data_IF_631892236883
#
_entry.id   IF_631892236883
#
_cell.length_a   1.000
_cell.length_b   1.000
_cell.length_c   1.000
_cell.angle_alpha   90.00
_cell.angle_beta   90.00
_cell.angle_gamma   90.00
#
_symmetry.space_group_name_H-M   'P 1'
#
loop_
_entity.id
_entity.type
_entity.pdbx_description
1 polymer ?
#
# COMPACT_ATOMS: atom_id res chain seq x y z
N UNK A 1 23.84 43.62 -12.56
CA UNK A 1 24.38 42.44 -11.92
C UNK A 1 23.45 42.56 -10.76
N UNK A 2 22.27 42.04 -10.91
CA UNK A 2 21.45 41.32 -9.41
C UNK A 2 21.66 39.81 -9.37
N UNK A 3 22.08 39.59 -8.37
CA UNK A 3 21.99 38.35 -8.16
C UNK A 3 21.00 38.13 -6.80
N UNK A 4 20.29 37.05 -8.15
CA UNK A 4 19.01 37.09 -7.38
C UNK A 4 19.83 35.62 -6.26
N UNK A 5 19.65 36.04 -5.12
CA UNK A 5 19.77 35.00 -4.31
C UNK A 5 19.07 33.80 -3.83
N UNK A 6 19.22 32.61 -4.28
CA UNK A 6 18.61 31.54 -4.17
C UNK A 6 18.56 31.04 -2.73
N UNK A 7 17.06 30.97 -2.55
CA UNK A 7 16.61 30.64 -0.96
C UNK A 7 16.82 29.16 -1.28
N UNK A 8 17.86 28.43 -0.20
CA UNK A 8 18.31 27.45 0.25
C UNK A 8 17.09 27.02 1.25
N UNK A 9 16.06 26.21 0.52
CA UNK A 9 14.75 25.42 1.00
C UNK A 9 15.87 24.86 2.14
N UNK A 10 15.95 25.20 3.09
CA UNK A 10 16.29 24.18 4.81
C UNK A 10 15.23 22.84 4.33
N UNK A 11 15.70 21.83 4.03
CA UNK A 11 14.61 20.83 4.35
C UNK A 11 14.37 20.87 5.54
N UNK A 12 13.32 20.42 6.37
CA UNK A 12 13.25 20.28 7.82
C UNK A 12 13.67 18.85 8.06
N UNK A 13 14.16 19.27 9.41
CA UNK A 13 14.80 17.92 10.24
C UNK A 13 13.36 17.02 9.94
N UNK A 14 13.87 15.80 10.01
CA UNK A 14 13.35 14.50 10.14
C UNK A 14 11.95 14.59 11.38
N UNK A 15 12.76 14.71 12.89
CA UNK A 15 12.35 15.25 13.75
C UNK A 15 11.06 16.20 13.58
N UNK A 16 11.25 17.47 13.21
CA UNK A 16 10.08 18.05 12.68
C UNK A 16 8.25 17.79 12.72
N UNK A 17 7.56 18.28 13.96
CA UNK A 17 6.46 18.10 13.95
C UNK A 17 5.41 17.97 12.51
N UNK A 18 6.03 18.73 11.96
CA UNK A 18 5.35 18.67 10.25
C UNK A 18 5.61 17.62 9.62
N UNK A 19 6.50 16.73 9.88
CA UNK A 19 7.33 15.74 9.23
C UNK A 19 7.08 14.73 10.02
N UNK A 20 7.36 14.52 11.48
CA UNK A 20 7.36 13.62 11.96
C UNK A 20 5.71 12.84 12.07
N UNK A 21 4.85 13.87 12.32
CA UNK A 21 3.17 13.55 12.81
C UNK A 21 2.98 12.94 11.02
N UNK A 22 2.87 13.46 10.15
CA UNK A 22 2.24 12.92 8.79
C UNK A 22 2.93 11.27 8.81
N UNK A 23 4.43 10.95 9.46
CA UNK A 23 4.70 9.74 9.20
C UNK A 23 4.73 9.17 9.72
N UNK A 24 4.53 9.10 11.42
CA UNK A 24 3.69 8.45 12.04
C UNK A 24 2.33 7.87 11.62
N UNK A 25 1.33 9.04 11.67
CA UNK A 25 -0.17 8.94 11.19
C UNK A 25 -0.57 8.17 9.90
N UNK A 26 0.95 7.95 8.73
CA UNK A 26 -0.02 7.59 7.98
C UNK A 26 1.01 5.40 8.34
N UNK A 27 1.99 5.81 8.98
CA UNK A 27 2.25 4.42 9.50
C UNK A 27 1.31 3.53 9.96
N UNK A 28 0.89 4.00 11.34
CA UNK A 28 -0.25 3.64 12.05
C UNK A 28 -1.09 3.56 11.41
N UNK A 29 -1.94 4.29 10.89
CA UNK A 29 -3.21 4.18 9.71
C UNK A 29 -2.95 3.04 8.88
N UNK A 30 -1.94 2.60 8.18
CA UNK A 30 -1.38 2.41 7.05
C UNK A 30 -1.12 0.25 7.81
N UNK A 31 -0.10 0.38 8.99
CA UNK A 31 -0.06 -0.81 9.51
C UNK A 31 -1.49 -1.26 10.55
N UNK A 32 -2.21 -0.46 10.76
CA UNK A 32 -3.83 -1.22 11.39
C UNK A 32 -4.99 -1.46 10.26
N UNK A 33 -4.42 -1.01 8.91
CA UNK A 33 -5.75 -1.86 8.31
C UNK A 33 -5.86 -2.92 7.28
N UNK A 34 -4.19 -3.50 7.57
CA UNK A 34 -4.33 -4.99 7.67
C UNK A 34 -5.16 -6.15 8.74
N UNK A 35 -5.45 -5.81 9.52
CA UNK A 35 -6.16 -6.23 10.58
C UNK A 35 -7.69 -5.72 10.78
N UNK A 36 -7.89 -4.58 9.62
CA UNK A 36 -9.28 -4.12 9.94
C UNK A 36 -9.91 -5.36 8.62
N UNK A 37 -9.02 -5.44 7.77
CA UNK A 37 -9.12 -5.89 6.44
C UNK A 37 -9.77 -7.40 7.06
N UNK A 38 -8.90 -8.15 8.26
CA UNK A 38 -8.70 -9.48 8.37
C UNK A 38 -10.13 -9.44 8.90
N UNK A 39 -10.68 -8.56 9.63
CA UNK A 39 -12.16 -8.29 10.92
C UNK A 39 -13.31 -8.39 9.64
N UNK A 40 -13.12 -7.85 8.28
CA UNK A 40 -13.94 -7.84 7.04
C UNK A 40 -14.29 -9.47 6.74
N UNK A 41 -12.99 -10.59 6.62
CA UNK A 41 -13.63 -11.96 6.17
C UNK A 41 -14.34 -12.45 7.10
N UNK A 42 -15.90 -12.92 5.95
CA UNK A 42 -16.19 -13.74 6.91
C UNK A 42 -18.08 -13.60 6.11
N UNK A 43 -18.35 -13.05 6.64
CA UNK A 43 -20.16 -13.03 5.89
C UNK A 43 -20.51 -12.43 4.65
N UNK A 44 -19.40 -11.07 4.67
CA UNK A 44 -19.30 -10.80 3.40
C UNK A 44 -18.62 -10.68 2.35
N UNK A 45 -18.73 -11.56 1.14
CA UNK A 45 -17.40 -11.70 -0.02
C UNK A 45 -16.74 -10.42 0.05
N UNK A 46 -15.49 -11.13 -0.03
CA UNK A 46 -14.26 -10.08 -0.25
C UNK A 46 -14.56 -9.24 -1.06
N UNK A 47 -14.71 -9.43 -2.34
CA UNK A 47 -14.93 -8.49 -3.29
C UNK A 47 -15.83 -7.42 -3.29
N UNK A 48 -17.37 -7.82 -2.61
CA UNK A 48 -18.02 -6.85 -2.41
C UNK A 48 -17.40 -5.62 -1.17
N UNK A 49 -16.42 -6.76 -0.23
CA UNK A 49 -15.97 -5.63 1.01
C UNK A 49 -14.71 -4.45 0.23
N UNK A 50 -14.41 -4.84 -1.07
CA UNK A 50 -13.37 -4.13 -1.66
C UNK A 50 -14.36 -3.14 -2.66
N UNK A 51 -15.13 -3.75 -2.92
CA UNK A 51 -16.51 -3.02 -4.11
C UNK A 51 -16.98 -1.63 -2.97
N UNK A 52 -17.40 -1.99 -1.32
CA UNK A 52 -18.08 -1.16 -0.64
C UNK A 52 -17.18 -0.09 -0.50
N UNK A 53 -15.47 -0.13 -0.03
CA UNK A 53 -14.69 0.04 0.29
C UNK A 53 -13.97 1.45 -0.77
N UNK A 54 -14.21 1.08 -2.13
CA UNK A 54 -13.62 1.87 -2.99
C UNK A 54 -15.16 2.67 -3.81
N UNK A 55 -16.30 2.42 -3.24
CA UNK A 55 -17.49 3.40 -3.73
C UNK A 55 -17.27 4.43 -2.72
N UNK A 56 -17.08 3.72 -1.34
CA UNK A 56 -17.32 5.10 -0.38
C UNK A 56 -16.08 6.12 0.00
N UNK A 57 -14.57 5.57 -0.39
CA UNK A 57 -13.59 6.40 -0.79
C UNK A 57 -13.40 7.17 -2.15
N UNK A 58 -14.12 7.03 -3.35
CA UNK A 58 -14.75 7.69 -4.26
C UNK A 58 -15.33 9.23 -4.28
N UNK A 59 -16.51 8.89 -3.55
CA UNK A 59 -17.59 9.52 -2.82
C UNK A 59 -16.61 10.73 -2.25
N UNK A 60 -15.83 10.08 -0.92
CA UNK A 60 -15.02 11.00 -0.09
C UNK A 60 -13.87 11.71 -0.89
N UNK A 61 -13.25 11.14 -1.75
CA UNK A 61 -12.16 11.37 -2.46
C UNK A 61 -13.07 13.19 -3.42
N UNK A 62 -13.84 12.97 -4.26
CA UNK A 62 -14.48 13.87 -4.63
C UNK A 62 -15.36 14.94 -4.17
N UNK A 63 -15.62 14.78 -2.82
CA UNK A 63 -15.47 15.80 -2.15
C UNK A 63 -14.53 16.18 -1.21
N UNK A 64 -13.22 15.94 -1.37
CA UNK A 64 -12.34 16.58 -0.94
C UNK A 64 -11.63 17.45 -2.14
N UNK A 65 -11.21 17.32 -3.33
CA UNK A 65 -11.16 17.78 -4.56
C UNK A 65 -12.19 18.85 -4.59
N UNK A 66 -13.80 18.77 -4.19
CA UNK A 66 -13.93 19.88 -3.98
C UNK A 66 -14.00 20.85 -3.17
N UNK A 67 -13.80 20.12 -2.08
CA UNK A 67 -13.23 21.22 -0.54
C UNK A 67 -12.14 21.87 -0.95
N UNK A 68 -10.90 21.15 -1.66
CA UNK A 68 -9.83 22.05 -2.01
C UNK A 68 -9.95 23.15 -3.23
N UNK A 69 -10.94 22.86 -4.07
CA UNK A 69 -10.91 23.54 -5.06
C UNK A 69 -10.21 22.97 -5.93
N UNK A 70 -9.57 21.61 -6.08
CA UNK A 70 -8.81 21.10 -7.22
C UNK A 70 -10.10 20.92 -8.89
N UNK A 71 -9.30 20.99 -9.65
CA UNK A 71 -10.04 20.82 -10.60
C UNK A 71 -10.68 19.55 -10.73
N UNK A 72 -11.41 19.07 -11.31
CA UNK A 72 -12.81 17.97 -11.58
C UNK A 72 -11.91 17.31 -12.79
N UNK A 73 -12.23 18.45 -13.84
CA UNK A 73 -12.61 17.72 -14.74
C UNK A 73 -11.02 17.50 -15.47
N UNK A 74 -10.70 15.75 -16.46
CA UNK A 74 -9.79 15.92 -16.46
C UNK A 74 -9.79 15.64 -18.20
N UNK A 75 -8.80 15.69 -18.92
CA UNK A 75 -8.71 15.50 -20.52
C UNK A 75 -9.16 13.45 -20.78
N UNK A 76 -9.42 13.57 -22.29
CA UNK A 76 -9.61 12.41 -22.49
C UNK A 76 -8.49 11.17 -22.51
N UNK A 77 -7.12 11.75 -22.69
CA UNK A 77 -5.69 10.66 -22.65
C UNK A 77 -6.14 10.43 -20.94
N UNK A 78 -6.37 11.26 -20.36
CA UNK A 78 -6.76 11.02 -18.13
C UNK A 78 -7.20 10.26 -18.14
N UNK A 79 -8.68 9.97 -18.50
CA UNK A 79 -9.18 9.05 -18.22
C UNK A 79 -8.73 7.56 -18.21
N UNK A 80 -7.74 7.14 -19.78
CA UNK A 80 -7.40 5.97 -19.85
C UNK A 80 -6.15 5.63 -18.53
N UNK A 81 -5.52 6.44 -18.18
CA UNK A 81 -4.79 6.43 -16.93
C UNK A 81 -5.47 6.68 -15.81
N UNK A 82 -6.40 7.23 -15.71
CA UNK A 82 -7.13 6.82 -13.92
C UNK A 82 -8.02 5.99 -14.48
N UNK A 83 -8.13 4.75 -15.46
CA UNK A 83 -8.62 3.52 -15.27
C UNK A 83 -7.61 2.71 -15.20
N UNK A 84 -6.56 2.90 -15.66
CA UNK A 84 -5.50 1.51 -15.49
C UNK A 84 -5.24 1.84 -13.97
N UNK A 85 -5.12 2.92 -13.49
CA UNK A 85 -4.34 3.22 -12.34
C UNK A 85 -5.38 2.87 -11.05
N UNK A 86 -6.82 3.24 -11.34
CA UNK A 86 -7.77 2.67 -10.24
C UNK A 86 -7.81 1.30 -10.50
N UNK A 87 -7.66 0.41 -11.58
CA UNK A 87 -7.81 -0.86 -11.83
C UNK A 87 -6.85 -1.43 -10.79
N UNK A 88 -5.68 -1.21 -11.07
CA UNK A 88 -4.05 -1.93 -10.77
C UNK A 88 -4.22 -1.71 -9.15
N UNK A 89 -4.33 -0.36 -8.87
CA UNK A 89 -4.22 0.07 -7.18
C UNK A 89 -5.12 -0.34 -6.43
N UNK A 90 -6.27 -0.18 -7.29
CA UNK A 90 -7.67 -0.31 -5.84
C UNK A 90 -8.53 -1.19 -6.37
N UNK A 91 -8.24 -2.11 -7.91
CA UNK A 91 -9.01 -3.26 -8.05
C UNK A 91 -8.46 -4.25 -7.81
N UNK A 92 -7.71 -5.18 -8.57
CA UNK A 92 -6.43 -6.20 -8.48
C UNK A 92 -5.65 -6.14 -7.20
N UNK A 93 -4.71 -5.05 -6.67
CA UNK A 93 -4.40 -4.95 -5.64
C UNK A 93 -4.98 -5.38 -4.10
N UNK A 94 -6.40 -4.85 -4.39
CA UNK A 94 -6.74 -4.83 -2.90
C UNK A 94 -7.67 -5.94 -3.26
N UNK A 95 -7.86 -6.79 -4.34
CA UNK A 95 -8.81 -8.46 -4.03
C UNK A 95 -7.99 -9.12 -3.91
N UNK A 96 -6.78 -8.96 -4.55
CA UNK A 96 -5.32 -10.00 -4.20
C UNK A 96 -5.27 -9.70 -2.48
N UNK A 97 -5.03 -9.06 -2.32
CA UNK A 97 -4.80 -8.76 -0.74
C UNK A 97 -5.81 -8.93 0.47
N UNK A 98 -6.78 -8.89 -0.07
CA UNK A 98 -8.26 -9.89 0.68
C UNK A 98 -8.21 -11.00 0.47
N UNK A 99 -8.21 -11.61 -0.38
CA UNK A 99 -8.16 -13.10 -1.01
C UNK A 99 -6.65 -13.79 -0.12
N UNK A 100 -5.33 -12.97 -0.07
CA UNK A 100 -4.31 -13.44 0.68
C UNK A 100 -4.81 -13.49 2.37
N UNK A 101 -5.51 -12.82 3.08
CA UNK A 101 -5.85 -12.86 4.42
C UNK A 101 -6.42 -14.09 4.68
N UNK A 102 -7.16 -14.75 3.79
CA UNK A 102 -7.76 -15.65 3.80
C UNK A 102 -6.72 -17.49 4.53
N UNK A 103 -5.60 -17.40 3.87
CA UNK A 103 -4.42 -17.87 4.30
C UNK A 103 -2.94 -17.92 4.96
N UNK A 104 -3.09 -16.37 5.11
CA UNK A 104 -1.81 -16.07 6.15
C UNK A 104 -2.28 -14.68 7.12
N UNK A 105 -1.62 -14.55 7.99
CA UNK A 105 -2.01 -13.58 9.41
C UNK A 105 -1.82 -11.97 8.37
N UNK A 106 -2.39 -11.13 8.65
CA UNK A 106 -2.45 -9.80 8.41
C UNK A 106 -0.92 -9.50 8.45
N UNK A 107 -0.56 -9.54 9.27
CA UNK A 107 1.28 -8.73 9.83
C UNK A 107 1.95 -9.68 8.65
N UNK A 108 1.44 -11.16 7.94
CA UNK A 108 2.87 -11.54 7.17
C UNK A 108 2.29 -11.36 5.71
N UNK A 109 1.16 -10.40 5.43
CA UNK A 109 0.76 -9.73 4.31
C UNK A 109 1.19 -8.67 4.70
N UNK A 110 1.54 -8.00 5.58
CA UNK A 110 1.99 -6.32 5.36
C UNK A 110 3.70 -6.43 5.33
N UNK A 111 4.42 -7.48 5.74
CA UNK A 111 5.92 -7.72 5.70
C UNK A 111 5.94 -8.52 3.92
N UNK A 112 5.09 -9.47 3.62
CA UNK A 112 5.70 -9.38 1.98
C UNK A 112 5.02 -8.31 1.12
N UNK A 113 4.13 -7.46 1.40
CA UNK A 113 4.03 -6.34 1.03
C UNK A 113 4.96 -5.17 1.13
N UNK A 114 6.02 -5.45 1.81
CA UNK A 114 7.17 -4.45 2.40
C UNK A 114 8.10 -4.57 1.12
N UNK A 115 7.77 -5.77 0.33
CA UNK A 115 8.78 -5.83 -0.88
C UNK A 115 8.21 -5.27 -1.73
N UNK A 116 7.35 -4.08 -1.84
CA UNK A 116 7.13 -3.59 -3.51
C UNK A 116 7.62 -2.58 -3.24
N UNK A 117 8.86 -2.09 -2.71
CA UNK A 117 10.42 -1.71 -3.14
C UNK A 117 10.75 -2.40 -4.13
N UNK A 118 11.04 -3.20 -4.44
CA UNK A 118 11.91 -4.46 -5.52
C UNK A 118 10.96 -4.10 -6.59
N UNK A 119 10.09 -4.52 -6.85
CA UNK A 119 9.47 -4.24 -8.35
C UNK A 119 9.15 -2.50 -8.66
N UNK A 120 9.10 -1.95 -8.01
CA UNK A 120 8.91 -0.58 -8.06
C UNK A 120 10.30 0.31 -8.53
N UNK A 121 11.34 -0.05 -7.60
CA UNK A 121 12.66 -0.16 -8.61
C UNK A 121 13.02 -0.36 -9.74
N UNK A 122 12.75 -1.47 -10.27
CA UNK A 122 12.68 -2.38 -11.46
C UNK A 122 11.64 -1.88 -12.28
N UNK A 123 10.72 -1.32 -12.44
CA UNK A 123 9.65 -0.55 -13.17
C UNK A 123 10.27 0.79 -13.46
N UNK A 124 11.09 1.54 -12.18
CA UNK A 124 11.31 2.62 -11.88
C UNK A 124 12.47 2.76 -13.05
N UNK A 125 13.33 1.97 -12.96
CA UNK A 125 14.89 1.71 -14.05
C UNK A 125 14.36 1.63 -15.53
N UNK A 126 13.60 0.72 -15.63
CA UNK A 126 12.83 0.62 -17.18
C UNK A 126 12.50 1.35 -17.78
N UNK A 127 10.95 2.22 -16.92
CA UNK A 127 10.11 3.06 -17.58
C UNK A 127 10.80 4.48 -17.24
N UNK A 128 11.35 5.04 -16.42
CA UNK A 128 12.08 5.71 -16.08
C UNK A 128 13.41 6.26 -15.99
N UNK A 129 13.74 5.04 -16.51
CA UNK A 129 15.91 5.06 -16.78
C UNK A 129 16.45 5.25 -15.14
N UNK A 130 15.56 5.16 -13.90
CA UNK A 130 16.31 5.42 -12.45
C UNK A 130 17.08 4.32 -12.56
N UNK A 131 18.91 4.70 -12.13
CA UNK A 131 19.55 3.25 -11.75
C UNK A 131 19.35 2.89 -10.23
N UNK A 132 19.25 1.65 -10.50
CA UNK A 132 19.58 0.94 -9.30
C UNK A 132 21.03 0.27 -8.72
N UNK A 133 21.18 0.56 -7.65
CA UNK A 133 22.46 0.92 -6.96
C UNK A 133 22.63 -0.15 -6.13
N UNK A 134 24.04 -0.90 -5.95
CA UNK A 134 24.38 -1.93 -5.58
C UNK A 134 23.69 -2.55 -3.98
N UNK A 135 23.55 -1.23 -3.26
CA UNK A 135 22.71 -1.26 -1.74
C UNK A 135 21.81 -1.62 -2.06
N UNK A 136 20.74 -1.18 -3.12
CA UNK A 136 19.77 -1.47 -2.88
C UNK A 136 19.33 -3.22 -3.76
N UNK A 137 20.12 -3.76 -4.50
CA UNK A 137 20.31 -5.26 -4.96
C UNK A 137 20.42 -6.51 -3.53
N UNK A 138 21.74 -5.33 -2.87
CA UNK A 138 21.69 -6.78 -1.39
C UNK A 138 20.75 -6.04 -0.34
N UNK A 139 20.23 -5.23 -0.15
CA UNK A 139 18.90 -4.82 0.77
C UNK A 139 17.65 -5.57 0.63
N UNK A 140 17.41 -5.44 -0.71
CA UNK A 140 16.00 -6.68 -1.60
C UNK A 140 16.44 -7.80 -1.26
N UNK A 141 17.92 -8.37 -1.84
CA UNK A 141 18.21 -10.19 -1.81
C UNK A 141 17.76 -10.40 0.00
N UNK A 142 18.53 -9.64 1.25
CA UNK A 142 18.70 -10.11 2.56
C UNK A 142 16.66 -10.33 2.95
N UNK A 143 16.26 -8.96 2.35
CA UNK A 143 14.61 -8.53 2.20
C UNK A 143 13.79 -10.19 2.16
N UNK A 144 14.44 -10.57 0.88
CA UNK A 144 13.43 -11.69 -0.48
C UNK A 144 14.24 -12.92 1.02
N UNK A 145 15.22 -12.93 1.71
CA UNK A 145 15.77 -14.12 2.82
C UNK A 145 15.09 -14.07 3.58
N UNK A 146 14.56 -12.86 4.43
CA UNK A 146 13.69 -12.40 5.22
C UNK A 146 11.97 -13.10 5.13
N UNK A 147 11.51 -12.84 4.23
CA UNK A 147 10.54 -13.20 3.54
C UNK A 147 10.22 -14.85 3.40
N UNK A 148 11.20 -15.49 2.80
CA UNK A 148 11.64 -17.14 2.64
C UNK A 148 11.78 -17.58 3.84
N UNK A 149 12.12 -17.02 5.29
CA UNK A 149 12.11 -18.23 6.37
C UNK A 149 10.96 -17.58 7.02
N UNK A 150 10.35 -16.18 6.90
CA UNK A 150 8.64 -16.40 8.08
C UNK A 150 7.91 -17.06 6.69
N UNK A 151 8.03 -17.31 5.48
CA UNK A 151 6.70 -18.08 4.60
C UNK A 151 7.42 -19.42 5.09
N UNK A 152 8.37 -20.11 5.36
CA UNK A 152 8.83 -21.47 5.67
C UNK A 152 8.46 -21.95 7.01
N UNK A 153 8.30 -20.76 7.85
CA UNK A 153 7.65 -21.18 9.24
C UNK A 153 6.39 -21.49 9.25
N UNK A 154 5.33 -20.67 8.33
CA UNK A 154 4.36 -21.11 8.01
C UNK A 154 3.88 -22.01 7.33
N UNK A 155 4.63 -22.24 6.25
CA UNK A 155 4.87 -24.03 5.41
C UNK A 155 4.83 -24.69 6.24
N UNK A 156 5.64 -24.63 7.45
CA UNK A 156 5.93 -25.78 8.81
C UNK A 156 4.73 -25.92 9.75
N UNK A 157 3.68 -24.53 10.16
CA UNK A 157 3.28 -24.55 11.30
C UNK A 157 1.90 -24.58 11.11
N UNK A 158 1.60 -24.73 9.71
CA UNK A 158 0.52 -25.19 8.20
C UNK A 158 -0.41 -26.28 8.70
N UNK A 159 -1.55 -26.90 10.27
CA UNK A 159 -1.83 -28.07 10.13
C UNK A 159 -1.99 -29.23 9.30
N UNK A 160 -2.42 -28.58 7.61
CA UNK A 160 -3.27 -29.32 6.63
C UNK A 160 -2.14 -29.51 5.24
N UNK A 161 -0.37 -29.36 6.01
CA UNK A 161 0.48 -28.78 4.73
C UNK A 161 0.61 -27.81 4.08
N UNK A 162 1.24 -26.83 3.89
CA UNK A 162 1.81 -25.71 3.38
C UNK A 162 1.38 -24.92 2.50
N UNK A 163 0.30 -25.83 1.54
CA UNK A 163 -0.09 -25.00 0.09
C UNK A 163 -0.81 -23.68 0.03
N UNK A 164 -1.83 -23.49 1.43
CA UNK A 164 -2.22 -22.19 1.41
C UNK A 164 -1.29 -21.19 1.58
N UNK A 165 -0.62 -21.43 2.67
CA UNK A 165 0.85 -20.37 2.96
C UNK A 165 1.45 -20.18 1.34
N UNK A 166 1.74 -20.73 0.83
CA UNK A 166 1.98 -20.29 -0.60
C UNK A 166 1.61 -20.08 -1.18
N UNK A 167 0.05 -19.71 -1.15
CA UNK A 167 -1.10 -19.44 -1.94
C UNK A 167 -0.80 -18.11 -1.59
N UNK A 168 -1.12 -18.11 -0.43
CA UNK A 168 -1.24 -16.44 0.33
C UNK A 168 0.23 -15.80 0.00
N UNK A 169 1.15 -16.02 -0.01
CA UNK A 169 2.53 -15.66 -0.62
C UNK A 169 2.25 -15.20 -2.07
N UNK A 170 1.64 -16.01 -3.25
CA UNK A 170 1.65 -15.98 -4.36
C UNK A 170 0.76 -14.51 -4.34
N UNK A 171 -0.58 -14.96 -3.57
CA UNK A 171 -1.28 -13.71 -4.11
C UNK A 171 -1.10 -12.38 -3.41
N UNK A 172 -0.06 -12.34 -2.25
CA UNK A 172 0.36 -10.64 -2.25
C UNK A 172 1.17 -10.14 -3.19
N UNK A 173 2.14 -11.67 -3.40
CA UNK A 173 2.96 -10.83 -4.62
C UNK A 173 2.36 -10.22 -5.89
N UNK A 174 1.17 -11.06 -6.33
CA UNK A 174 0.28 -10.51 -7.22
C UNK A 174 -0.25 -8.98 -6.99
N UNK A 175 -0.44 -9.00 -5.55
CA UNK A 175 -0.89 -7.72 -5.09
C UNK A 175 0.21 -6.34 -5.10
N UNK A 176 1.32 -6.75 -4.79
CA UNK A 176 2.62 -6.07 -4.95
C UNK A 176 2.75 -5.41 -6.22
N UNK A 177 2.86 -6.70 -7.38
CA UNK A 177 3.02 -6.66 -8.52
C UNK A 177 2.24 -5.49 -9.20
N UNK A 178 0.89 -5.80 -9.06
CA UNK A 178 0.04 -4.68 -9.37
C UNK A 178 -0.05 -3.39 -8.93
N UNK A 179 0.20 -3.17 -7.55
CA UNK A 179 0.52 -1.58 -6.64
C UNK A 179 1.61 -1.05 -7.07
N UNK A 180 2.52 -2.34 -7.40
CA UNK A 180 3.96 -1.71 -8.18
C UNK A 180 3.71 -0.80 -9.48
N UNK A 181 2.93 -1.32 -10.45
CA UNK A 181 2.62 -1.00 -12.16
C UNK A 181 2.05 0.89 -11.75
N UNK A 182 0.79 0.60 -10.65
CA UNK A 182 0.32 2.29 -10.31
C UNK A 182 1.34 3.24 -10.07
N UNK A 183 2.25 2.44 -9.07
CA UNK A 183 2.82 3.76 -8.43
C UNK A 183 4.10 4.07 -9.15
N UNK A 184 4.88 3.38 -9.86
CA UNK A 184 5.75 3.89 -11.11
C UNK A 184 4.76 4.60 -11.81
N UNK A 185 3.55 4.48 -12.35
CA UNK A 185 2.95 5.28 -13.74
C UNK A 185 2.04 6.34 -13.21
N UNK A 186 2.32 6.54 -11.58
CA UNK A 186 1.80 7.73 -11.26
C UNK A 186 2.64 9.21 -11.26
N UNK A 187 3.71 8.71 -11.33
CA UNK A 187 5.20 9.85 -11.13
C UNK A 187 5.86 9.67 -12.88
N UNK A 188 5.19 8.85 -13.83
CA UNK A 188 5.33 9.47 -14.91
C UNK A 188 4.81 11.22 -15.38
N UNK A 189 5.63 11.85 -16.40
CA UNK A 189 5.73 12.78 -16.72
C UNK A 189 4.24 13.43 -17.21
N UNK A 190 3.95 11.92 -17.53
CA UNK A 190 2.16 12.06 -18.33
C UNK A 190 1.28 12.21 -17.53
N UNK A 191 1.30 11.50 -15.77
CA UNK A 191 0.45 11.83 -15.05
C UNK A 191 0.89 12.28 -13.73
N UNK A 192 2.00 12.97 -13.42
CA UNK A 192 2.17 13.85 -13.12
C UNK A 192 2.13 15.28 -12.91
N UNK A 193 1.79 15.54 -14.13
CA UNK A 193 1.25 17.13 -14.26
C UNK A 193 0.32 17.17 -14.01
N UNK A 194 -1.23 16.27 -13.57
CA UNK A 194 -2.34 16.50 -12.79
C UNK A 194 -2.20 16.44 -11.26
N UNK A 195 -3.34 17.22 -10.67
CA UNK A 195 -3.20 17.10 -9.49
C UNK A 195 -3.91 15.79 -8.69
N UNK A 196 -2.97 15.28 -7.91
CA UNK A 196 -2.87 14.21 -7.07
C UNK A 196 -4.11 13.39 -7.03
N UNK A 197 -4.89 14.58 -6.12
CA UNK A 197 -6.13 14.27 -5.35
C UNK A 197 -7.16 13.93 -6.42
N UNK A 198 -6.97 14.70 -7.39
CA UNK A 198 -8.13 14.72 -8.86
C UNK A 198 -7.75 13.23 -9.83
N UNK A 199 -6.52 12.90 -9.82
CA UNK A 199 -6.07 11.28 -10.10
C UNK A 199 -6.59 10.13 -9.31
N UNK A 200 -6.14 10.37 -7.75
CA UNK A 200 -6.88 9.84 -7.01
C UNK A 200 -8.01 9.42 -7.20
N UNK A 201 -9.35 10.60 -6.89
CA UNK A 201 -10.37 10.22 -7.27
C UNK A 201 -11.53 9.80 -8.40
N UNK A 202 -10.34 10.04 -9.25
CA UNK A 202 -10.89 9.30 -10.67
C UNK A 202 -10.47 8.01 -10.57
N UNK A 203 -9.18 7.38 -10.05
CA UNK A 203 -9.00 6.19 -10.08
C UNK A 203 -9.95 5.21 -9.45
N UNK A 204 -10.14 5.82 -8.06
CA UNK A 204 -11.48 5.44 -6.93
C UNK A 204 -12.36 4.76 -7.68
N UNK A 205 -12.75 5.74 -8.41
CA UNK A 205 -14.50 5.76 -9.09
C UNK A 205 -14.06 4.68 -10.35
N UNK A 206 -13.50 4.88 -10.72
CA UNK A 206 -13.37 3.96 -12.19
C UNK A 206 -13.07 2.17 -11.22
N UNK A 207 -12.64 2.35 -9.96
CA UNK A 207 -11.98 1.29 -9.26
C UNK A 207 -13.35 0.52 -9.05
N UNK A 208 -14.06 1.81 -8.35
CA UNK A 208 -15.27 1.31 -7.68
C UNK A 208 -16.69 0.71 -8.95
N UNK A 209 -16.42 1.24 -10.03
CA UNK A 209 -17.28 0.16 -10.58
C UNK A 209 -16.84 -0.93 -11.31
N UNK A 210 -15.43 -1.09 -11.35
CA UNK A 210 -14.57 -2.81 -11.52
C UNK A 210 -14.62 -3.57 -10.76
N UNK A 211 -14.74 -3.24 -9.11
CA UNK A 211 -14.99 -3.90 -8.19
C UNK A 211 -16.15 -4.15 -8.29
N UNK A 212 -17.48 -3.68 -8.11
CA UNK A 212 -18.82 -3.41 -8.12
C UNK A 212 -19.28 -4.63 -9.51
N UNK A 213 -18.66 -4.52 -10.63
CA UNK A 213 -19.12 -5.42 -11.52
C UNK A 213 -18.32 -6.57 -11.32
N UNK A 214 -17.16 -7.02 -10.69
CA UNK A 214 -16.70 -7.93 -10.84
C UNK A 214 -17.04 -8.85 -9.56
N UNK A 215 -17.28 -7.96 -8.21
CA UNK A 215 -17.96 -8.94 -6.99
C UNK A 215 -19.44 -9.41 -7.85
N UNK A 216 -20.33 -8.80 -8.78
CA UNK A 216 -21.61 -9.25 -9.33
C UNK A 216 -21.41 -10.27 -9.98
N UNK A 217 -20.34 -10.76 -10.99
CA UNK A 217 -19.69 -11.62 -11.88
C UNK A 217 -19.53 -12.51 -10.99
N UNK A 218 -18.93 -12.55 -10.20
CA UNK A 218 -17.82 -13.83 -9.61
C UNK A 218 -18.85 -14.23 -7.89
N UNK A 219 -19.65 -13.57 -7.46
CA UNK A 219 -20.02 -14.00 -5.99
C UNK A 219 -21.82 -13.38 -6.41
N UNK A 220 -22.02 -12.81 -7.35
CA UNK A 220 -23.68 -12.73 -7.63
C UNK A 220 -23.98 -11.11 -6.33
N UNK A 221 -25.66 -11.40 -6.07
CA UNK A 221 -25.57 -9.76 -6.17
C UNK A 221 -25.47 -9.82 -4.68
N UNK A 222 -25.47 -7.78 -4.42
CA UNK A 222 -24.85 -7.61 -3.11
C UNK A 222 -24.97 -8.16 -1.40
N UNK A 223 -24.25 -8.27 -0.89
CA UNK A 223 -24.66 -9.08 0.27
C UNK A 223 -23.85 -7.71 0.91
N UNK A 224 -25.13 -7.35 2.41
CA UNK A 224 -24.45 -6.20 3.16
C UNK A 224 -24.48 -6.56 4.97
N UNK A 225 -23.27 -6.70 5.73
CA UNK A 225 -23.13 -6.51 7.15
C UNK A 225 -23.74 -5.77 7.82
N UNK A 226 -24.59 -5.82 7.96
CA UNK A 226 -25.67 -4.72 9.32
C UNK A 226 -24.37 -4.23 10.71
N UNK A 227 -23.74 -5.15 10.85
CA UNK A 227 -22.91 -5.51 12.09
C UNK A 227 -21.88 -4.04 12.36
N UNK A 228 -21.82 -3.61 13.49
CA UNK A 228 -21.41 -2.15 13.30
C UNK A 228 -19.85 -2.54 12.95
N UNK A 229 -18.90 -3.26 13.46
CA UNK A 229 -17.86 -3.77 13.50
C UNK A 229 -17.49 -3.62 11.87
N UNK A 230 -18.05 -3.91 10.84
CA UNK A 230 -18.01 -4.19 9.68
C UNK A 230 -18.23 -2.88 8.91
N UNK A 231 -18.97 -2.24 9.46
CA UNK A 231 -19.39 -0.73 8.23
C UNK A 231 -18.53 0.25 9.20
N UNK A 232 -18.21 -0.13 10.20
CA UNK A 232 -17.12 1.20 10.92
C UNK A 232 -15.55 0.70 10.40
N UNK A 233 -15.31 -0.62 9.58
CA UNK A 233 -14.30 -0.76 9.03
C UNK A 233 -14.45 -0.53 7.51
N UNK A 234 -15.21 -0.69 6.99
CA UNK A 234 -15.42 -0.21 6.10
C UNK A 234 -15.06 1.44 6.07
N UNK A 235 -16.19 2.03 6.59
CA UNK A 235 -15.57 3.62 6.80
C UNK A 235 -13.99 3.90 6.98
N UNK A 236 -13.10 3.19 7.92
CA UNK A 236 -12.27 3.55 8.23
C UNK A 236 -11.49 3.00 7.38
N UNK A 237 -11.30 1.93 7.07
CA UNK A 237 -10.92 1.81 5.03
C UNK A 237 -11.08 2.69 4.64
N UNK A 238 -11.85 3.20 3.69
CA UNK A 238 -12.09 4.00 3.15
C UNK A 238 -11.85 5.34 3.30
N UNK A 239 -12.03 6.14 4.26
CA UNK A 239 -11.78 7.84 4.68
C UNK A 239 -10.41 7.37 5.42
N UNK A 240 -10.27 6.83 6.88
CA UNK A 240 -8.83 7.24 7.16
C UNK A 240 -7.80 6.12 6.62
N UNK A 241 -7.82 4.99 6.05
CA UNK A 241 -6.86 4.34 4.94
C UNK A 241 -6.82 4.70 3.92
N UNK A 242 -7.30 5.58 3.28
CA UNK A 242 -7.02 6.18 1.89
C UNK A 242 -7.54 7.59 1.51
N UNK A 243 -8.45 8.36 1.96
CA UNK A 243 -8.97 9.54 1.78
C UNK A 243 -7.83 10.13 2.69
N UNK A 244 -7.75 10.14 3.69
CA UNK A 244 -6.53 11.05 4.81
C UNK A 244 -5.01 10.69 4.21
N UNK A 245 -5.52 9.28 4.52
CA UNK A 245 -3.78 8.85 4.26
C UNK A 245 -3.01 9.21 3.06
N UNK A 246 -3.62 8.90 1.86
CA UNK A 246 -2.59 9.04 0.33
C UNK A 246 -2.50 10.62 0.91
N UNK A 247 -3.33 11.60 0.72
CA UNK A 247 -2.66 12.98 0.99
C UNK A 247 -1.96 13.46 1.74
N UNK A 248 -1.21 12.77 3.20
CA UNK A 248 -0.71 12.77 4.15
C UNK A 248 0.60 12.45 3.79
N UNK A 249 0.74 11.25 2.94
CA UNK A 249 1.83 10.52 2.35
C UNK A 249 2.55 11.15 0.86
N UNK A 250 1.85 11.64 0.62
CA UNK A 250 2.43 12.80 -0.88
C UNK A 250 2.93 13.79 -0.16
N UNK A 251 2.00 14.66 1.01
CA UNK A 251 2.70 15.62 1.45
C UNK A 251 4.04 15.45 1.73
N UNK A 252 3.90 14.59 2.63
CA UNK A 252 5.47 13.55 3.44
C UNK A 252 6.42 13.28 2.54
N UNK A 253 6.01 12.74 0.78
CA UNK A 253 7.07 13.17 -0.32
C UNK A 253 7.67 14.18 -0.56
N UNK A 254 6.65 14.92 -0.64
CA UNK A 254 7.22 16.27 -0.65
C UNK A 254 8.04 17.30 0.15
N UNK A 255 7.72 17.05 1.47
CA UNK A 255 8.25 17.31 2.35
C UNK A 255 9.69 16.79 2.72
N UNK A 256 9.69 15.77 2.85
CA UNK A 256 11.32 15.15 2.61
C UNK A 256 11.72 14.51 2.04
N UNK A 257 11.56 13.80 0.47
CA UNK A 257 11.59 13.26 -0.65
C UNK A 257 10.74 11.67 -0.35
N UNK A 258 11.25 11.27 -1.52
CA UNK A 258 10.38 10.25 -1.86
C UNK A 258 11.46 8.71 -0.92
N UNK A 259 12.94 8.91 -0.95
CA UNK A 259 13.97 8.22 -0.38
C UNK A 259 13.20 7.81 1.30
N UNK A 260 13.32 9.22 1.64
CA UNK A 260 12.77 9.29 3.39
C UNK A 260 11.36 8.83 3.57
N UNK A 261 10.37 9.27 2.71
CA UNK A 261 9.07 8.87 2.90
C UNK A 261 8.80 7.31 2.73
N UNK A 262 9.71 6.86 2.22
CA UNK A 262 9.83 5.25 1.68
C UNK A 262 10.11 4.43 3.29
N UNK A 263 11.01 5.00 4.18
CA UNK A 263 11.14 4.37 5.59
C UNK A 263 9.37 4.12 6.53
N UNK A 264 8.03 4.54 5.99
CA UNK A 264 6.86 3.84 6.03
C UNK A 264 6.82 2.60 5.88
N UNK A 265 7.34 2.15 5.26
CA UNK A 265 7.06 0.69 4.20
C UNK A 265 8.08 0.16 5.15
N UNK A 266 8.99 0.36 5.93
CA UNK A 266 9.90 -0.40 7.22
C UNK A 266 8.85 -0.53 8.61
N UNK A 267 8.09 0.40 8.39
CA UNK A 267 7.42 0.68 9.98
C UNK A 267 5.93 0.24 9.93
N UNK A 268 5.67 0.04 9.06
CA UNK A 268 4.59 -0.44 8.74
C UNK A 268 3.88 -1.96 8.98
N UNK A 269 4.89 -2.74 8.38
CA UNK A 269 5.19 -4.09 8.98
C UNK A 269 5.21 -3.98 10.50
N UNK A 270 6.02 -3.78 11.24
CA UNK A 270 6.26 -3.46 12.48
C UNK A 270 4.86 -3.59 12.89
N UNK A 271 4.27 -2.45 13.35
CA UNK A 271 2.74 -2.32 13.59
C UNK A 271 2.27 -3.27 12.97
N UNK A 272 1.95 -3.52 11.81
CA UNK A 272 0.94 -4.99 11.19
C UNK A 272 1.35 -6.00 12.31
N UNK A 273 2.70 -6.56 12.85
CA UNK A 273 2.90 -7.54 13.35
C UNK A 273 2.65 -7.74 14.88
N UNK A 274 2.90 -6.30 15.27
CA UNK A 274 2.86 -6.11 16.81
C UNK A 274 0.77 -6.30 16.63
N UNK A 275 0.43 -5.71 16.06
CA UNK A 275 -1.02 -5.87 15.91
C UNK A 275 -1.83 -7.33 16.10
N UNK A 276 -0.85 -7.96 14.75
CA UNK A 276 -1.19 -9.26 14.35
C UNK A 276 -1.17 -10.32 15.73
N UNK A 277 -0.21 -10.07 16.73
CA UNK A 277 0.01 -10.47 17.82
C UNK A 277 -0.83 -10.82 18.68
N UNK A 278 -0.83 -9.57 18.96
CA UNK A 278 -2.18 -9.08 19.71
C UNK A 278 -3.92 -9.85 19.12
N UNK A 279 -3.76 -9.10 17.97
CA UNK A 279 -5.56 -9.68 17.95
C UNK A 279 -5.30 -10.91 17.03
N UNK A 280 -4.71 -11.88 16.43
CA UNK A 280 -4.57 -12.80 15.73
C UNK A 280 -3.81 -14.12 16.23
N UNK A 281 -3.03 -13.91 17.67
CA UNK A 281 -2.46 -14.34 18.25
C UNK A 281 -1.04 -14.94 17.40
N UNK A 282 -0.51 -14.45 16.53
CA UNK A 282 0.52 -14.46 15.96
C UNK A 282 2.12 -15.01 16.88
N UNK A 283 1.76 -16.30 16.61
CA UNK A 283 3.36 -17.16 17.47
C UNK A 283 4.89 -16.89 16.77
N UNK A 284 5.53 -16.46 17.73
CA UNK A 284 7.21 -15.99 17.01
C UNK A 284 7.48 -16.83 17.51
N UNK A 285 8.54 -17.63 16.12
CA UNK A 285 9.20 -18.91 16.70
C UNK A 285 10.47 -18.22 16.38
N UNK A 286 11.89 -18.89 16.79
CA UNK A 286 12.87 -18.28 16.17
C UNK A 286 13.35 -18.04 14.93
N UNK A 287 12.81 -18.89 14.03
CA UNK A 287 12.64 -18.51 12.57
C UNK A 287 11.75 -17.21 11.71
N UNK A 288 10.51 -17.13 12.61
CA UNK A 288 9.92 -16.12 12.71
C UNK A 288 10.76 -14.60 12.90
N UNK A 289 11.40 -14.53 14.12
CA UNK A 289 12.07 -13.87 14.58
C UNK A 289 12.88 -13.40 13.51
N UNK A 290 14.12 -14.45 13.16
CA UNK A 290 15.13 -14.22 12.31
C UNK A 290 14.99 -13.35 11.13
N UNK A 291 13.52 -14.19 10.25
CA UNK A 291 13.18 -13.92 9.30
C UNK A 291 12.01 -12.38 9.12
N UNK A 292 11.75 -11.85 10.21
CA UNK A 292 11.08 -10.37 10.58
C UNK A 292 12.38 -9.31 10.37
N UNK A 293 13.30 -10.04 11.19
CA UNK A 293 14.68 -8.62 11.62
C UNK A 293 15.61 -9.03 9.96
N UNK A 294 15.70 -9.87 9.60
CA UNK A 294 16.47 -9.79 8.27
C UNK A 294 15.16 -8.99 7.29
N UNK A 295 13.87 -9.17 6.50
CA UNK A 295 13.07 -8.33 6.04
C UNK A 295 13.58 -6.74 6.47
N UNK A 296 13.55 -6.12 7.79
CA UNK A 296 13.33 -5.32 8.09
C UNK A 296 15.00 -4.54 7.83
N UNK A 297 16.23 -5.17 8.59
CA UNK A 297 17.66 -4.95 7.96
C UNK A 297 17.60 -5.01 6.28
N UNK A 298 16.89 -6.05 5.98
CA UNK A 298 17.03 -5.56 4.03
C UNK A 298 16.27 -4.40 3.63
N UNK A 299 15.24 -3.96 4.28
CA UNK A 299 14.55 -3.06 3.91
C UNK A 299 15.24 -1.44 3.91
N UNK A 300 16.18 -1.59 5.38
CA UNK A 300 16.72 -0.15 5.79
C UNK A 300 18.07 -0.53 4.98
N UNK A 301 18.69 -0.99 4.59
CA UNK A 301 20.06 -1.39 3.50
C UNK A 301 19.69 -1.15 2.31
N UNK A 302 18.57 -1.63 1.30
CA UNK A 302 17.78 -1.35 0.36
C UNK A 302 17.66 0.24 -0.18
N UNK A 303 17.14 0.67 1.32
CA UNK A 303 16.66 2.17 0.89
C UNK A 303 18.09 3.05 1.50
N UNK A 304 19.11 2.90 1.50
CA UNK A 304 20.45 3.43 1.79
C UNK A 304 21.05 3.68 0.50
N UNK A 305 20.42 4.79 -0.31
CA UNK A 305 20.82 5.39 -1.52
C UNK A 305 22.60 6.39 -1.53
N UNK A 306 23.56 5.59 -1.21
CA UNK A 306 24.43 6.25 -1.60
C UNK A 306 24.54 7.59 -2.57
N UNK A 307 25.09 8.48 -1.75
CA UNK A 307 24.84 10.16 -2.51
C UNK A 307 25.88 9.73 -3.58
N UNK A 308 25.66 9.84 -4.98
CA UNK A 308 26.76 10.17 -6.02
C UNK A 308 26.82 11.09 -5.87
#
# INVERSE_FOLDING_TARGET
>A
MSATGGQSVVEPGFLAPRVWIPFMVTSLIWGSTWLVIRDQLGTVPPTWSVAYRMIVAAIAMFILVIVMRQPVKIDRPMVGWTILLGVMQFGMNYNFVYAAEHYITSGLVAVVFALLIVPNAVLAKYWLGRPIGGAFILGSAIACVGVGLLMLQEYRAAPLGGTDALLGLLLVLCAVATASVSNVLQVTPKVARYPTITILAWSMFWASLANAAFAFVVDGPPVIDMRPGYIGGVLYLSIIGSVVTFPLYFRLIHDIGPGKAAYTGVVIPVFAMILSTIFEGYVWSTLAMAGGALVMVGLVVAMQTRKA
#
